data_IF_417882721427
#
_entry.id   IF_417882721427
#
_cell.length_a   1.000
_cell.length_b   1.000
_cell.length_c   1.000
_cell.angle_alpha   90.00
_cell.angle_beta   90.00
_cell.angle_gamma   90.00
#
_symmetry.space_group_name_H-M   'P 1'
#
loop_
_entity.id
_entity.type
_entity.pdbx_description
1 polymer ?
#
# COMPACT_ATOMS: atom_id res chain seq x y z
N UNK A 1 -4.69 1.93 -21.03
CA UNK A 1 -5.83 2.45 -20.97
C UNK A 1 -6.12 3.58 -19.50
N UNK A 2 -5.54 3.36 -18.93
CA UNK A 2 -5.87 4.39 -17.49
C UNK A 2 -4.86 5.67 -17.58
N UNK A 3 -3.68 4.96 -18.10
CA UNK A 3 -2.62 5.63 -18.43
C UNK A 3 -2.83 6.71 -19.71
N UNK A 4 -3.70 6.27 -20.50
CA UNK A 4 -4.14 7.08 -21.78
C UNK A 4 -5.32 7.32 -21.78
N UNK A 5 -6.68 7.45 -21.14
CA UNK A 5 -7.91 8.03 -20.86
C UNK A 5 -8.13 8.39 -19.79
N UNK A 6 -7.52 8.21 -18.35
CA UNK A 6 -7.98 8.90 -16.99
C UNK A 6 -9.09 7.57 -16.66
N UNK A 7 -9.25 7.76 -15.45
CA UNK A 7 -10.68 7.06 -14.91
C UNK A 7 -12.10 6.85 -15.48
N UNK A 8 -12.55 8.40 -15.83
CA UNK A 8 -13.50 8.67 -16.48
C UNK A 8 -13.42 7.89 -18.06
N UNK A 9 -12.31 7.51 -18.78
CA UNK A 9 -12.23 7.19 -19.82
C UNK A 9 -12.06 5.70 -19.88
N UNK A 10 -12.06 4.73 -18.54
CA UNK A 10 -11.51 3.41 -19.05
C UNK A 10 -13.07 2.95 -18.21
N UNK A 11 -13.78 2.18 -19.68
CA UNK A 11 -14.71 1.48 -19.74
C UNK A 11 -14.41 -0.07 -20.08
N UNK A 12 -15.51 -0.83 -19.88
CA UNK A 12 -15.21 -2.20 -20.17
C UNK A 12 -15.37 -2.41 -21.63
N UNK A 13 -15.61 -2.00 -22.98
CA UNK A 13 -15.64 -1.83 -23.89
C UNK A 13 -14.23 -1.76 -24.37
N UNK A 14 -13.30 -0.53 -23.72
CA UNK A 14 -11.94 -0.29 -24.18
C UNK A 14 -11.19 -1.07 -23.32
N UNK A 15 -11.82 -1.78 -22.16
CA UNK A 15 -10.41 -2.76 -21.64
C UNK A 15 -10.48 -4.32 -22.23
N UNK A 16 -11.76 -4.45 -22.97
CA UNK A 16 -11.91 -5.77 -23.61
C UNK A 16 -10.85 -5.51 -25.14
N UNK A 17 -11.04 -4.69 -25.61
CA UNK A 17 -10.59 -3.94 -27.24
C UNK A 17 -9.42 -4.36 -26.94
N UNK A 18 -8.46 -3.77 -25.99
CA UNK A 18 -7.12 -3.35 -25.32
C UNK A 18 -6.48 -4.94 -25.30
N UNK A 19 -7.25 -4.98 -24.68
CA UNK A 19 -6.91 -6.91 -23.91
C UNK A 19 -7.26 -7.92 -25.40
N UNK A 20 -7.80 -7.27 -26.28
CA UNK A 20 -8.32 -8.48 -27.71
C UNK A 20 -9.25 -9.46 -26.96
N UNK A 21 -9.88 -9.51 -26.19
CA UNK A 21 -11.13 -10.19 -25.32
C UNK A 21 -12.39 -9.91 -25.56
N UNK A 22 -13.36 -10.56 -25.91
CA UNK A 22 -14.89 -10.24 -25.79
C UNK A 22 -15.08 -9.74 -24.76
N UNK A 23 -16.32 -8.47 -24.46
CA UNK A 23 -16.77 -7.51 -23.54
C UNK A 23 -17.51 -8.53 -22.48
N UNK A 24 -18.56 -9.96 -23.28
CA UNK A 24 -19.15 -10.84 -22.12
C UNK A 24 -18.23 -11.79 -21.29
N UNK A 25 -16.41 -12.25 -21.48
CA UNK A 25 -15.60 -12.18 -20.83
C UNK A 25 -15.20 -11.24 -20.00
N UNK A 26 -15.37 -10.34 -20.01
CA UNK A 26 -14.89 -9.29 -19.33
C UNK A 26 -15.93 -9.07 -17.99
N UNK A 27 -17.19 -9.12 -18.08
CA UNK A 27 -18.78 -8.87 -17.61
C UNK A 27 -18.67 -10.44 -16.87
N UNK A 28 -18.46 -11.70 -17.64
CA UNK A 28 -18.54 -13.03 -16.94
C UNK A 28 -17.45 -13.16 -15.79
N UNK A 29 -15.82 -12.37 -16.27
CA UNK A 29 -15.21 -12.76 -15.14
C UNK A 29 -14.89 -11.62 -13.91
N UNK A 30 -15.24 -10.87 -13.95
CA UNK A 30 -14.84 -9.21 -13.32
C UNK A 30 -16.22 -8.34 -12.94
N UNK A 31 -17.31 -8.51 -13.69
CA UNK A 31 -18.58 -7.95 -13.56
C UNK A 31 -18.64 -6.36 -13.76
N UNK A 32 -17.42 -5.90 -13.72
CA UNK A 32 -17.31 -4.48 -14.01
C UNK A 32 -15.78 -4.12 -14.13
N UNK A 33 -15.87 -3.10 -14.72
CA UNK A 33 -14.34 -1.86 -15.14
C UNK A 33 -14.03 -2.09 -13.61
N UNK A 34 -14.94 -2.16 -12.17
CA UNK A 34 -14.10 -1.73 -11.40
C UNK A 34 -13.59 -3.08 -10.67
N UNK A 35 -14.61 -4.05 -10.84
CA UNK A 35 -13.52 -5.49 -10.74
C UNK A 35 -12.57 -5.90 -11.31
N UNK A 36 -11.97 -5.23 -12.53
CA UNK A 36 -11.32 -5.40 -12.82
C UNK A 36 -9.79 -4.60 -12.41
N UNK A 37 -10.38 -3.40 -11.96
CA UNK A 37 -9.22 -2.50 -11.04
C UNK A 37 -8.88 -3.25 -9.99
N UNK A 38 -9.62 -3.67 -9.29
CA UNK A 38 -9.95 -4.38 -7.36
C UNK A 38 -8.90 -5.87 -7.75
N UNK A 39 -8.65 -6.22 -8.89
CA UNK A 39 -7.86 -7.40 -9.33
C UNK A 39 -6.52 -7.18 -9.57
N UNK A 40 -6.60 -6.03 -10.05
CA UNK A 40 -5.13 -5.38 -10.22
C UNK A 40 -4.48 -4.97 -9.05
N UNK A 41 -5.09 -4.35 -8.16
CA UNK A 41 -4.68 -3.99 -7.19
C UNK A 41 -3.97 -5.21 -6.10
N UNK A 42 -4.89 -6.51 -5.99
CA UNK A 42 -4.69 -7.43 -5.61
C UNK A 42 -3.26 -7.87 -6.17
N UNK A 43 -2.84 -8.04 -7.49
CA UNK A 43 -1.92 -8.51 -8.16
C UNK A 43 -0.30 -7.36 -7.99
N UNK A 44 -0.97 -6.12 -7.60
CA UNK A 44 -0.09 -5.46 -7.61
C UNK A 44 0.36 -5.18 -5.97
N UNK A 45 -0.15 -5.78 -4.99
CA UNK A 45 0.35 -5.60 -3.46
C UNK A 45 0.72 -7.20 -3.58
N UNK A 46 0.15 -8.61 -3.71
CA UNK A 46 0.95 -9.62 -4.12
C UNK A 46 2.41 -9.94 -3.91
N UNK A 47 2.97 -8.77 -5.04
CA UNK A 47 4.19 -8.80 -5.33
C UNK A 47 5.28 -8.04 -4.50
N UNK A 48 4.66 -7.84 -3.00
CA UNK A 48 5.46 -7.20 -2.03
C UNK A 48 5.49 -8.27 -1.15
N UNK A 49 6.43 -9.08 -0.91
CA UNK A 49 6.26 -10.34 0.00
C UNK A 49 6.62 -9.02 1.48
N UNK A 50 6.25 -10.23 3.02
CA UNK A 50 6.39 -9.94 4.12
C UNK A 50 8.02 -10.23 4.58
N UNK A 51 8.58 -8.96 5.18
CA UNK A 51 10.22 -9.92 5.40
C UNK A 51 10.05 -10.27 6.54
N UNK A 52 11.05 -11.34 6.62
CA UNK A 52 11.10 -11.74 8.28
C UNK A 52 12.95 -12.00 8.40
N UNK A 53 13.36 -11.25 8.98
CA UNK A 53 15.16 -10.95 9.00
C UNK A 53 15.43 -11.10 9.94
N UNK A 54 14.61 -10.76 11.32
CA UNK A 54 14.77 -10.65 12.46
C UNK A 54 15.08 -9.34 13.49
N UNK A 55 14.83 -7.91 12.59
CA UNK A 55 14.73 -7.09 13.24
C UNK A 55 14.05 -6.06 12.63
N UNK A 56 13.42 -5.70 13.33
CA UNK A 56 11.94 -4.62 13.10
C UNK A 56 12.46 -3.76 11.62
N UNK A 57 13.47 -3.17 12.24
CA UNK A 57 14.37 -1.99 11.27
C UNK A 57 14.19 -2.44 9.92
N UNK A 58 15.29 -3.71 9.60
CA UNK A 58 15.61 -4.58 8.60
C UNK A 58 14.37 -4.74 7.81
N UNK A 59 12.77 -5.23 8.56
CA UNK A 59 11.87 -5.95 8.34
C UNK A 59 11.15 -4.76 7.31
N UNK A 60 11.02 -3.48 8.05
CA UNK A 60 10.43 -2.39 7.74
C UNK A 60 11.48 -1.30 6.71
N UNK A 61 12.53 -1.66 6.65
CA UNK A 61 13.11 -0.90 5.40
C UNK A 61 13.22 -2.03 3.89
N UNK A 62 12.76 -3.30 4.48
CA UNK A 62 13.00 -4.38 3.56
C UNK A 62 11.44 -4.12 2.40
N UNK A 63 10.39 -3.91 3.50
CA UNK A 63 9.01 -3.86 3.17
C UNK A 63 8.82 -2.32 2.20
N UNK A 64 9.42 -1.32 2.53
CA UNK A 64 9.55 -0.02 2.50
C UNK A 64 9.82 -0.22 0.86
N UNK A 65 11.53 -0.78 0.77
CA UNK A 65 11.69 -0.93 -0.76
C UNK A 65 11.10 -1.51 -1.67
N UNK A 66 10.29 -2.47 -1.29
CA UNK A 66 9.32 -2.91 -2.24
C UNK A 66 7.87 -2.41 -2.82
N UNK A 67 7.69 -1.24 -1.52
CA UNK A 67 6.55 -0.39 -1.31
C UNK A 67 7.15 0.66 -2.60
N UNK A 68 8.24 1.37 -2.27
CA UNK A 68 9.34 2.28 -3.38
C UNK A 68 9.22 1.51 -4.68
N UNK A 69 9.67 0.50 -4.77
CA UNK A 69 9.85 -0.08 -5.81
C UNK A 69 8.26 -0.27 -6.67
N UNK A 70 7.12 -0.53 -6.39
CA UNK A 70 5.81 -0.43 -6.99
C UNK A 70 5.87 0.92 -7.44
N UNK A 71 5.40 1.57 -5.94
CA UNK A 71 5.11 3.63 -6.42
C UNK A 71 6.13 4.25 -7.57
N UNK A 72 7.22 3.73 -8.03
CA UNK A 72 8.29 4.18 -9.08
C UNK A 72 7.97 3.74 -10.18
N UNK A 73 6.87 2.44 -10.18
CA UNK A 73 6.40 2.58 -11.90
C UNK A 73 5.13 3.34 -12.08
N UNK A 74 5.42 3.95 -13.31
CA UNK A 74 4.37 5.31 -13.51
C UNK A 74 3.13 4.80 -13.73
N UNK A 75 3.03 3.27 -14.48
CA UNK A 75 1.69 2.81 -14.57
C UNK A 75 0.49 2.04 -13.26
N UNK A 76 1.42 2.30 -12.40
CA UNK A 76 0.78 1.56 -11.16
C UNK A 76 0.34 2.95 -10.39
N UNK A 77 1.64 4.19 -10.50
CA UNK A 77 0.92 5.15 -9.87
C UNK A 77 -0.42 5.94 -10.91
N UNK A 78 -0.36 5.73 -11.91
CA UNK A 78 -1.06 6.34 -12.90
C UNK A 78 -2.92 5.31 -12.37
N UNK A 79 -2.54 3.93 -12.16
CA UNK A 79 -3.63 2.77 -11.70
C UNK A 79 -4.11 3.13 -10.23
N UNK A 80 -3.44 3.57 -9.25
CA UNK A 80 -3.97 4.12 -7.95
C UNK A 80 -4.40 5.30 -7.75
N UNK A 81 -3.89 6.33 -8.63
CA UNK A 81 -4.37 7.39 -8.40
C UNK A 81 -5.89 7.52 -8.76
N UNK A 82 -5.85 7.36 -10.51
CA UNK A 82 -7.45 6.47 -10.57
C UNK A 82 -8.72 5.41 -9.65
N UNK A 83 -7.70 4.78 -9.12
CA UNK A 83 -8.44 3.79 -8.19
C UNK A 83 -8.76 4.93 -6.56
N UNK A 84 -7.95 5.60 -6.59
CA UNK A 84 -8.32 6.45 -4.97
C UNK A 84 -9.51 7.52 -5.88
N UNK A 85 -9.23 7.95 -7.50
CA UNK A 85 -10.79 8.91 -7.26
C UNK A 85 -12.04 8.03 -7.63
N UNK A 86 -11.51 6.76 -7.72
CA UNK A 86 -12.72 5.93 -8.16
C UNK A 86 -13.95 5.25 -7.13
N UNK A 87 -13.08 5.29 -6.09
CA UNK A 87 -13.68 4.93 -5.02
C UNK A 87 -14.72 5.64 -4.16
N UNK A 88 -14.47 7.05 -4.13
CA UNK A 88 -15.49 8.37 -3.74
C UNK A 88 -16.24 8.41 -4.86
N UNK A 89 -16.29 7.72 -5.84
CA UNK A 89 -17.85 7.93 -6.80
C UNK A 89 -18.70 6.62 -7.01
N UNK A 90 -17.88 6.07 -6.13
CA UNK A 90 -18.94 4.21 -5.88
C UNK A 90 -18.30 3.53 -5.04
N UNK A 91 -19.46 3.71 -4.12
CA UNK A 91 -19.94 3.08 -2.89
C UNK A 91 -18.84 1.60 -2.75
N UNK A 92 -19.77 0.23 -3.91
CA UNK A 92 -19.09 -0.83 -4.18
C UNK A 92 -17.51 -1.15 -4.25
N UNK A 93 -16.88 -0.15 -4.94
CA UNK A 93 -15.99 0.33 -5.00
C UNK A 93 -15.07 0.17 -3.84
N UNK A 94 -15.49 0.96 -3.25
CA UNK A 94 -14.83 1.83 -1.82
C UNK A 94 -14.84 0.58 -0.67
N UNK A 95 -15.81 -0.37 -0.68
CA UNK A 95 -15.76 -1.52 0.00
C UNK A 95 -14.71 -1.91 -0.01
N UNK A 96 -14.42 -2.70 -1.50
CA UNK A 96 -13.40 -3.68 -2.14
C UNK A 96 -12.51 -2.92 -2.15
N UNK A 97 -12.24 -1.37 -2.13
CA UNK A 97 -10.83 -1.28 -2.10
C UNK A 97 -10.46 -1.18 -0.64
N UNK A 98 -11.11 -1.30 0.75
CA UNK A 98 -10.96 -0.82 1.89
C UNK A 98 -10.83 -2.72 2.51
N UNK A 99 -11.45 -3.54 1.60
CA UNK A 99 -11.06 -5.28 1.82
C UNK A 99 -9.69 -5.62 1.19
N UNK A 100 -8.82 -5.37 0.46
CA UNK A 100 -8.09 -5.17 -0.01
C UNK A 100 -6.88 -4.85 0.85
N UNK A 101 -7.15 -3.19 1.16
CA UNK A 101 -6.44 -2.81 1.86
C UNK A 101 -5.62 -3.23 3.28
N UNK A 102 -7.19 -3.79 4.14
CA UNK A 102 -7.23 -4.75 5.09
C UNK A 102 -6.86 -5.76 4.94
N UNK A 103 -6.71 -6.82 3.78
CA UNK A 103 -6.26 -7.60 3.21
C UNK A 103 -4.27 -7.99 3.39
N UNK A 104 -3.95 -6.60 2.90
CA UNK A 104 -2.92 -6.29 2.60
C UNK A 104 -2.23 -5.81 3.97
N UNK A 105 -2.65 -4.99 4.80
CA UNK A 105 -2.42 -4.62 6.53
C UNK A 105 -2.41 -5.94 7.52
N UNK A 106 -3.11 -6.87 7.35
CA UNK A 106 -2.96 -8.24 8.21
C UNK A 106 -1.32 -8.70 7.65
N UNK A 107 -1.52 -8.87 6.26
CA UNK A 107 0.21 -9.84 5.97
C UNK A 107 1.16 -8.86 7.00
N UNK A 108 1.03 -7.51 6.73
CA UNK A 108 2.08 -6.90 7.09
C UNK A 108 2.16 -6.86 8.79
N UNK A 109 0.84 -6.68 9.26
CA UNK A 109 0.82 -6.83 10.67
C UNK A 109 1.88 -7.87 11.67
N UNK A 110 2.47 -9.28 10.75
CA UNK A 110 2.73 -10.31 10.97
C UNK A 110 4.15 -9.48 11.72
N UNK A 111 4.80 -8.25 10.71
CA UNK A 111 6.15 -7.89 10.98
C UNK A 111 5.89 -6.97 12.84
N UNK A 112 5.20 -6.51 13.00
CA UNK A 112 4.63 -5.65 14.30
C UNK A 112 4.23 -6.92 15.59
N UNK A 113 3.59 -8.15 14.73
CA UNK A 113 3.46 -9.40 16.58
C UNK A 113 4.47 -9.67 16.48
N UNK A 114 5.51 -10.45 15.39
CA UNK A 114 7.54 -10.26 15.55
C UNK A 114 8.03 -9.15 16.72
N UNK A 115 7.79 -8.09 16.19
CA UNK A 115 8.90 -6.89 16.98
C UNK A 115 8.26 -6.96 18.42
N UNK A 116 6.55 -7.00 18.46
CA UNK A 116 6.57 -6.76 19.75
C UNK A 116 7.12 -8.33 20.68
N UNK A 117 7.43 -9.25 19.88
CA UNK A 117 7.58 -10.20 21.09
C UNK A 117 9.18 -10.62 21.48
N UNK A 118 10.06 -10.08 20.13
CA UNK A 118 11.32 -9.61 20.70
C UNK A 118 11.37 -8.39 21.34
N UNK A 119 11.13 -7.50 21.69
CA UNK A 119 11.15 -6.34 22.35
C UNK A 119 11.14 -5.27 21.57
N UNK A 120 11.26 -5.08 20.30
CA UNK A 120 11.43 -4.16 19.44
C UNK A 120 10.97 -2.72 19.38
N UNK A 121 9.43 -3.30 20.13
CA UNK A 121 8.41 -2.08 19.78
C UNK A 121 7.91 -2.15 21.57
N UNK A 122 7.74 -1.37 22.04
CA UNK A 122 6.95 -0.89 23.19
C UNK A 122 5.09 -2.19 23.46
N UNK A 123 4.95 -2.59 24.36
CA UNK A 123 4.00 -3.31 24.34
C UNK A 123 2.94 -2.41 24.22
N UNK A 124 2.76 -0.49 24.40
CA UNK A 124 2.16 0.16 24.10
C UNK A 124 2.11 0.88 22.67
N UNK A 125 2.84 0.30 21.82
CA UNK A 125 3.27 0.64 20.54
C UNK A 125 1.74 0.51 19.86
N UNK A 126 1.12 1.88 18.81
CA UNK A 126 0.34 1.40 17.91
C UNK A 126 1.20 1.17 16.97
N UNK A 127 1.04 -0.35 16.58
CA UNK A 127 1.61 -0.47 15.40
C UNK A 127 0.66 -0.22 14.06
N UNK A 128 -0.62 -0.57 14.19
CA UNK A 128 -1.35 -0.27 13.46
C UNK A 128 -1.18 1.23 12.36
N UNK A 129 -1.19 2.07 13.43
CA UNK A 129 -1.19 3.34 13.05
C UNK A 129 0.38 3.27 12.58
N UNK A 130 1.64 2.80 12.89
CA UNK A 130 3.17 3.19 12.08
C UNK A 130 3.33 2.49 11.14
N UNK A 131 2.10 1.45 10.58
CA UNK A 131 2.00 1.07 9.23
C UNK A 131 1.21 2.01 8.61
N UNK A 132 0.16 2.93 9.24
CA UNK A 132 -0.34 4.14 8.16
C UNK A 132 0.51 5.12 7.82
N UNK A 133 1.25 5.18 8.91
CA UNK A 133 2.68 6.33 8.94
C UNK A 133 3.26 6.37 7.46
N UNK A 134 3.95 4.97 7.30
CA UNK A 134 4.55 4.49 6.81
C UNK A 134 3.91 4.68 5.02
N UNK A 135 2.96 4.20 4.63
CA UNK A 135 1.95 4.24 3.80
C UNK A 135 1.20 5.63 3.18
N UNK A 136 1.01 6.58 4.57
CA UNK A 136 0.50 7.54 4.23
C UNK A 136 1.96 8.72 3.54
N UNK A 137 3.28 8.43 4.27
CA UNK A 137 4.16 9.55 3.37
C UNK A 137 4.36 9.18 2.37
N UNK A 138 4.42 7.35 1.43
CA UNK A 138 4.35 7.24 0.18
C UNK A 138 3.48 8.20 -0.52
N UNK A 139 1.75 7.71 0.06
CA UNK A 139 1.16 7.90 -0.76
C UNK A 139 1.15 9.76 -0.58
N UNK A 140 1.38 10.47 0.53
CA UNK A 140 1.13 11.90 0.07
C UNK A 140 2.47 12.44 -0.64
N UNK A 141 3.77 11.79 -0.68
CA UNK A 141 5.11 12.03 -1.34
C UNK A 141 4.49 11.91 -3.24
N UNK A 142 3.90 10.68 -3.48
CA UNK A 142 3.33 10.55 -4.59
C UNK A 142 1.94 10.56 -5.67
N UNK A 143 1.10 10.57 -4.87
CA UNK A 143 -0.56 11.46 -5.01
C UNK A 143 -0.22 12.58 -5.08
N UNK A 144 -0.03 13.46 -3.76
CA UNK A 144 -0.18 14.97 -3.65
C UNK A 144 0.82 15.64 -4.11
N UNK A 145 2.35 15.54 -3.74
CA UNK A 145 3.46 16.08 -4.05
C UNK A 145 3.66 15.89 -5.24
N UNK A 146 4.03 15.01 -5.85
CA UNK A 146 4.36 14.21 -6.78
C UNK A 146 6.12 14.62 -6.78
N UNK A 147 6.35 14.20 -5.76
CA UNK A 147 8.31 14.22 -5.38
C UNK A 147 8.66 12.85 -5.63
N UNK A 148 9.95 13.08 -6.39
CA UNK A 148 10.55 11.22 -6.46
C UNK A 148 10.91 10.81 -5.14
N UNK A 149 10.38 9.61 -5.45
CA UNK A 149 11.18 8.56 -4.61
C UNK A 149 12.35 8.05 -4.52
N UNK A 150 13.47 8.75 -3.62
CA UNK A 150 14.67 8.43 -3.61
C UNK A 150 15.24 7.61 -3.39
N UNK A 151 16.40 6.35 -3.47
CA UNK A 151 17.03 5.39 -3.19
C UNK A 151 17.49 5.31 -1.60
N UNK A 152 17.86 6.22 -0.74
CA UNK A 152 17.41 6.41 0.49
C UNK A 152 16.24 6.47 1.08
N UNK A 153 15.06 6.88 0.89
CA UNK A 153 14.01 7.23 1.25
C UNK A 153 13.29 6.15 2.26
N UNK A 154 13.43 4.92 2.04
CA UNK A 154 13.45 3.60 2.40
C UNK A 154 13.66 3.81 4.01
N UNK A 155 15.08 4.26 4.13
CA UNK A 155 16.12 3.77 5.41
C UNK A 155 15.88 4.88 6.16
N UNK A 156 15.26 6.66 5.35
CA UNK A 156 15.53 7.56 6.42
C UNK A 156 13.63 7.82 7.04
N UNK A 157 12.94 6.68 6.22
CA UNK A 157 11.46 7.21 6.57
C UNK A 157 11.88 6.32 7.97
N UNK A 158 12.02 4.70 7.93
CA UNK A 158 11.86 3.90 8.84
C UNK A 158 12.72 4.42 10.31
N UNK A 159 14.32 4.95 9.95
CA UNK A 159 14.62 5.60 10.91
C UNK A 159 14.01 6.66 11.98
N UNK A 160 13.45 7.81 11.04
CA UNK A 160 12.79 8.77 11.81
C UNK A 160 11.23 8.50 12.17
N UNK A 161 10.33 7.02 12.22
CA UNK A 161 9.48 6.93 12.83
C UNK A 161 10.24 6.01 13.89
N UNK A 162 11.41 5.10 13.74
CA UNK A 162 11.51 4.25 14.62
C UNK A 162 11.98 5.02 16.17
N UNK A 163 12.77 6.02 15.70
CA UNK A 163 13.38 7.26 16.66
C UNK A 163 12.02 7.72 17.73
N UNK A 164 11.14 7.83 16.77
CA UNK A 164 9.65 8.41 17.84
C UNK A 164 9.24 7.71 18.37
N UNK A 165 8.84 5.97 17.97
CA UNK A 165 8.14 4.65 18.55
C UNK A 165 9.16 4.01 19.41
N UNK A 166 10.48 4.07 19.15
CA UNK A 166 11.18 3.45 20.16
C UNK A 166 10.56 3.25 21.53
N UNK A 167 11.68 2.10 22.53
CA UNK A 167 11.44 1.95 23.54
C UNK A 167 11.14 3.57 24.18
N UNK A 168 10.71 3.93 25.37
CA UNK A 168 10.49 4.87 26.14
C UNK A 168 11.71 4.99 27.25
N UNK A 169 12.52 5.90 27.33
CA UNK A 169 13.75 5.82 28.31
C UNK A 169 12.94 5.79 29.39
N UNK A 170 12.59 4.84 30.02
CA UNK A 170 11.88 4.45 31.46
C UNK A 170 11.31 5.45 32.31
N UNK A 171 10.15 6.00 32.53
CA UNK A 171 9.79 7.01 33.24
C UNK A 171 10.80 6.73 34.62
N UNK A 172 11.77 7.80 35.08
CA UNK A 172 12.09 7.54 36.54
C UNK A 172 10.95 8.29 37.35
N UNK A 173 10.04 7.25 37.98
CA UNK A 173 9.04 7.78 39.06
C UNK A 173 10.19 9.03 40.00
N UNK A 174 10.51 10.06 40.25
CA UNK A 174 10.69 10.67 41.22
C UNK A 174 10.05 10.09 42.81
N UNK A 175 10.97 9.49 43.90
CA UNK A 175 10.48 9.31 45.21
C UNK A 175 9.67 9.99 45.85
#
# INVERSE_FOLDING_TARGET
MLAEHGWRGTTVERVAERAGIARSTVYRRHGSVHGVLLLLMGDIYAQVPVPDTGSLRNDLVALMREVVSVWRDRAHVQYLSALVAAQHENAELARAYQQQFEHRRAATSAIIARALERGDLSPDADGDLLLDLLAGIIAQRVLLRRMPLTDDLPERITDQLLAGFGPSPGRHRPG
#
